data_IF_604666938154
#
_entry.id   IF_604666938154
#
_cell.length_a   1.000
_cell.length_b   1.000
_cell.length_c   1.000
_cell.angle_alpha   90.00
_cell.angle_beta   90.00
_cell.angle_gamma   90.00
#
_symmetry.space_group_name_H-M   'P 1'
#
loop_
_entity.id
_entity.type
_entity.pdbx_description
1 polymer ?
#
# COMPACT_ATOMS: atom_id res chain seq x y z
N UNK A 1 14.23 -18.37 -3.79
CA UNK A 1 15.35 -17.50 -3.30
C UNK A 1 16.45 -18.44 -4.13
N UNK A 2 16.20 -19.73 -3.74
CA UNK A 2 17.35 -20.65 -4.96
C UNK A 2 17.58 -20.04 -6.41
N UNK A 3 16.75 -19.45 -7.08
CA UNK A 3 17.19 -18.56 -8.73
C UNK A 3 17.73 -17.25 -8.25
N UNK A 4 17.53 -16.55 -7.00
CA UNK A 4 18.06 -15.36 -6.88
C UNK A 4 19.08 -15.38 -6.38
N UNK A 5 19.52 -16.06 -5.04
CA UNK A 5 20.89 -15.99 -4.56
C UNK A 5 21.75 -16.80 -5.37
N UNK A 6 21.23 -17.57 -5.85
CA UNK A 6 22.34 -18.20 -6.98
C UNK A 6 22.27 -17.55 -8.22
N UNK A 7 21.92 -16.36 -8.40
CA UNK A 7 22.49 -15.26 -9.21
C UNK A 7 23.34 -14.08 -8.75
N UNK A 8 23.53 -13.89 -8.04
CA UNK A 8 23.92 -13.32 -7.33
C UNK A 8 25.11 -13.04 -6.21
N UNK A 9 25.44 -14.70 -6.22
CA UNK A 9 26.58 -14.74 -5.21
C UNK A 9 27.15 -14.66 -3.80
N UNK A 10 26.52 -13.33 -3.52
CA UNK A 10 26.32 -12.55 -2.11
C UNK A 10 25.19 -12.27 -1.50
N UNK A 11 25.45 -12.02 -0.34
CA UNK A 11 24.67 -12.20 0.61
C UNK A 11 23.76 -10.56 0.01
N UNK A 12 22.36 -10.52 0.26
CA UNK A 12 21.51 -9.44 0.02
C UNK A 12 21.88 -8.55 1.14
N UNK A 13 22.13 -7.32 0.83
CA UNK A 13 22.11 -6.36 2.11
C UNK A 13 21.31 -6.19 2.37
N UNK A 14 20.65 -5.58 3.94
CA UNK A 14 19.29 -5.03 4.19
C UNK A 14 18.78 -4.11 3.61
N UNK A 15 19.39 -3.42 2.66
CA UNK A 15 18.63 -1.90 2.01
C UNK A 15 17.70 -2.61 0.95
N UNK A 16 18.83 -4.10 0.45
CA UNK A 16 17.86 -5.08 -0.59
C UNK A 16 16.91 -5.73 -0.54
N UNK A 17 17.29 -6.05 0.75
CA UNK A 17 15.61 -7.06 1.31
C UNK A 17 14.57 -5.94 1.37
N UNK A 18 14.86 -4.81 2.27
CA UNK A 18 13.60 -3.94 2.53
C UNK A 18 13.30 -3.44 1.09
N UNK A 19 14.11 -3.43 -0.38
CA UNK A 19 13.08 -2.98 -1.20
C UNK A 19 12.56 -4.59 -1.73
N UNK A 20 12.73 -5.48 -1.41
CA UNK A 20 12.11 -7.13 -1.95
C UNK A 20 10.37 -6.96 -0.79
N UNK A 21 10.85 -6.49 0.32
CA UNK A 21 9.57 -6.95 1.58
C UNK A 21 8.69 -5.57 0.90
N UNK A 22 9.12 -4.27 0.42
CA UNK A 22 7.97 -3.49 -0.16
C UNK A 22 7.58 -4.02 -1.29
N UNK A 23 7.28 -4.66 -1.86
CA UNK A 23 6.65 -5.92 -2.71
C UNK A 23 6.23 -6.87 -2.79
N UNK A 24 5.82 -7.08 -1.48
CA UNK A 24 5.13 -8.48 -1.11
C UNK A 24 4.51 -7.77 0.69
N UNK A 25 3.01 -7.64 0.34
CA UNK A 25 2.31 -7.39 1.24
C UNK A 25 2.77 -8.31 2.58
N UNK A 26 2.95 -9.48 2.31
CA UNK A 26 2.00 -11.05 3.26
C UNK A 26 3.87 -11.08 3.70
N UNK A 27 4.53 -10.68 3.02
CA UNK A 27 6.21 -10.66 3.57
C UNK A 27 6.25 -9.45 4.60
N UNK A 28 5.82 -8.20 4.05
CA UNK A 28 6.28 -7.38 5.02
C UNK A 28 5.10 -7.25 6.26
N UNK A 29 4.31 -7.75 6.17
CA UNK A 29 3.47 -8.11 7.79
C UNK A 29 4.21 -9.33 8.12
N UNK A 30 4.39 -9.94 7.67
CA UNK A 30 5.14 -10.98 8.72
C UNK A 30 6.59 -10.60 9.14
N UNK A 31 7.10 -9.62 8.70
CA UNK A 31 8.55 -9.50 9.20
C UNK A 31 8.17 -8.37 10.77
N UNK A 32 7.33 -7.66 10.50
CA UNK A 32 6.77 -6.50 11.17
C UNK A 32 6.32 -6.98 12.49
N UNK A 33 5.66 -8.23 12.28
CA UNK A 33 4.75 -9.29 13.20
C UNK A 33 6.00 -9.95 13.86
N UNK A 34 6.68 -10.30 13.66
CA UNK A 34 8.10 -11.11 13.69
C UNK A 34 9.55 -10.02 14.78
N UNK A 35 8.75 -9.15 14.07
CA UNK A 35 10.27 -7.27 14.85
C UNK A 35 8.98 -6.76 15.95
N UNK A 36 7.66 -6.81 16.16
CA UNK A 36 7.42 -6.61 17.10
C UNK A 36 7.14 -7.87 18.45
N UNK A 37 6.93 -9.05 17.90
CA UNK A 37 6.97 -10.50 18.63
C UNK A 37 8.29 -10.42 19.74
N UNK A 38 9.77 -10.05 18.78
CA UNK A 38 11.09 -9.85 19.53
C UNK A 38 11.70 -8.59 20.32
N UNK A 39 10.25 -7.96 19.95
CA UNK A 39 10.77 -6.25 20.46
C UNK A 39 11.72 -6.48 22.14
N UNK A 40 12.63 -5.86 22.41
CA UNK A 40 12.55 -5.87 23.89
C UNK A 40 12.33 -4.61 23.82
N UNK A 41 11.50 -4.52 25.49
CA UNK A 41 11.50 -2.83 26.19
C UNK A 41 12.00 -2.12 26.35
N UNK A 42 13.09 -2.55 26.33
CA UNK A 42 14.46 -1.58 26.42
C UNK A 42 14.18 -0.75 24.34
N UNK A 43 14.03 -1.06 23.40
CA UNK A 43 14.13 -0.69 22.66
C UNK A 43 12.81 0.56 22.55
N UNK A 44 13.01 2.05 22.51
CA UNK A 44 12.60 3.22 23.41
C UNK A 44 11.46 3.16 21.50
N UNK A 45 12.09 3.33 20.82
CA UNK A 45 11.00 3.63 19.41
C UNK A 45 10.23 2.27 18.82
N UNK A 46 9.24 2.15 18.10
CA UNK A 46 8.55 1.67 17.50
C UNK A 46 9.30 1.13 16.07
N UNK A 47 9.03 0.04 15.59
CA UNK A 47 10.00 -0.30 14.29
C UNK A 47 8.44 0.02 13.00
N UNK A 48 8.62 0.92 12.79
CA UNK A 48 8.17 1.37 11.84
C UNK A 48 8.00 1.18 10.33
N UNK A 49 9.04 0.94 9.57
CA UNK A 49 9.66 0.64 8.62
C UNK A 49 10.38 -0.51 8.29
N UNK A 50 10.25 -1.46 7.26
CA UNK A 50 10.83 -2.74 6.84
C UNK A 50 12.60 -2.95 7.30
N UNK A 51 13.28 -1.56 6.64
CA UNK A 51 14.65 -1.73 7.06
C UNK A 51 14.37 -1.32 8.12
N UNK A 52 14.25 -1.05 9.09
CA UNK A 52 14.47 -0.80 10.58
C UNK A 52 14.13 -2.93 11.26
N UNK A 53 12.74 -2.86 10.97
CA UNK A 53 12.47 -4.67 11.07
C UNK A 53 13.17 -5.25 11.39
N UNK A 54 13.84 -5.40 9.41
CA UNK A 54 15.32 -6.28 8.97
C UNK A 54 16.50 -5.94 9.85
N UNK A 55 16.87 -4.66 10.43
CA UNK A 55 17.89 -4.47 11.18
C UNK A 55 18.22 -4.61 12.38
N UNK A 56 16.34 -4.55 13.18
CA UNK A 56 16.30 -5.20 14.44
C UNK A 56 16.24 -7.01 14.32
N UNK A 57 15.81 -7.76 14.05
CA UNK A 57 15.60 -9.10 13.68
C UNK A 57 17.31 -9.31 13.36
N UNK A 58 17.74 -8.65 12.39
CA UNK A 58 19.59 -9.47 11.79
C UNK A 58 19.25 -10.11 10.12
N UNK A 59 20.04 -9.80 9.09
CA UNK A 59 19.55 -10.96 8.05
C UNK A 59 19.46 -12.10 8.20
N UNK A 60 20.22 -12.92 8.99
CA UNK A 60 19.96 -14.34 9.05
C UNK A 60 18.39 -14.88 9.61
N UNK A 61 17.73 -13.96 10.27
CA UNK A 61 16.76 -14.39 11.15
C UNK A 61 15.34 -13.94 10.13
N UNK A 62 16.01 -13.08 9.40
CA UNK A 62 15.13 -12.70 8.44
C UNK A 62 15.40 -13.43 6.98
N UNK A 63 16.06 -13.84 6.98
CA UNK A 63 16.41 -14.90 5.50
C UNK A 63 15.99 -16.43 6.20
N UNK A 64 15.55 -16.42 7.63
CA UNK A 64 14.78 -18.18 7.75
C UNK A 64 13.79 -17.58 7.44
N UNK A 65 12.83 -15.94 7.97
CA UNK A 65 11.33 -16.17 8.40
C UNK A 65 10.79 -15.99 6.69
N UNK A 66 11.89 -15.38 5.40
CA UNK A 66 11.41 -15.28 4.27
C UNK A 66 11.50 -16.92 3.69
N UNK A 67 12.14 -18.03 3.66
CA UNK A 67 12.37 -19.02 3.30
C UNK A 67 11.34 -19.83 3.85
N UNK A 68 11.02 -19.62 5.34
CA UNK A 68 9.92 -20.66 5.69
C UNK A 68 7.99 -19.69 5.39
N UNK A 69 8.36 -18.46 4.16
CA UNK A 69 7.19 -18.25 4.08
C UNK A 69 6.78 -18.84 2.98
N UNK A 70 5.21 -19.21 3.23
CA UNK A 70 4.34 -20.33 2.29
C UNK A 70 4.19 -18.98 0.94
N UNK A 71 4.71 -19.80 -0.24
CA UNK A 71 4.54 -19.38 -1.81
C UNK A 71 3.24 -19.66 -2.06
N UNK A 72 2.77 -18.46 -1.96
CA UNK A 72 0.80 -18.47 -2.54
C UNK A 72 0.86 -18.91 -4.25
N UNK A 73 -0.57 -19.72 -4.11
CA UNK A 73 -0.91 -20.60 -5.62
C UNK A 73 -1.29 -19.05 -6.77
N UNK A 74 -0.42 -18.93 -7.77
CA UNK A 74 -0.86 -18.03 -8.70
C UNK A 74 -2.26 -17.96 -9.22
N UNK A 75 -2.88 -19.00 -9.26
CA UNK A 75 -4.54 -19.14 -9.45
C UNK A 75 -5.00 -17.94 -8.78
N UNK A 76 -4.72 -17.90 -8.15
CA UNK A 76 -5.73 -16.69 -7.00
C UNK A 76 -5.53 -15.29 -7.41
N UNK A 77 -6.15 -14.83 -8.68
CA UNK A 77 -6.55 -13.97 -9.53
C UNK A 77 -7.18 -12.89 -8.61
N UNK A 78 -7.61 -12.96 -7.76
CA UNK A 78 -8.33 -12.04 -6.84
C UNK A 78 -7.08 -11.33 -5.66
N UNK A 79 -6.70 -12.51 -5.68
CA UNK A 79 -5.56 -12.37 -4.87
C UNK A 79 -4.31 -10.75 -5.15
N UNK A 80 -4.49 -11.72 -6.69
CA UNK A 80 -2.91 -11.18 -7.49
C UNK A 80 -3.52 -9.63 -7.65
N UNK A 81 -4.50 -9.17 -7.91
CA UNK A 81 -5.41 -8.18 -8.20
C UNK A 81 -5.11 -7.34 -6.80
N UNK A 82 -5.20 -7.64 -6.08
CA UNK A 82 -4.95 -6.80 -4.55
C UNK A 82 -3.78 -6.88 -3.71
N UNK A 83 -2.97 -7.62 -3.96
CA UNK A 83 -1.22 -7.55 -3.84
C UNK A 83 -0.62 -6.45 -5.03
N UNK A 84 -1.16 -6.81 -6.27
CA UNK A 84 -0.89 -6.05 -7.57
C UNK A 84 -1.02 -4.41 -6.93
N UNK A 85 -1.93 -4.10 -6.70
CA UNK A 85 -2.39 -2.87 -6.09
C UNK A 85 -1.76 -2.30 -4.79
N UNK A 86 -1.77 -2.91 -3.94
CA UNK A 86 -0.99 -2.57 -2.66
C UNK A 86 0.60 -2.69 -2.99
N UNK A 87 1.36 -2.91 -3.77
CA UNK A 87 3.07 -2.97 -4.57
C UNK A 87 2.41 -1.40 -4.85
N UNK A 88 1.65 -1.60 -5.67
CA UNK A 88 1.62 0.19 -6.87
C UNK A 88 1.36 0.96 -5.26
N UNK A 89 0.07 0.80 -4.80
CA UNK A 89 -0.06 1.80 -3.63
C UNK A 89 1.52 2.11 -2.52
N UNK A 90 2.06 1.68 -2.63
CA UNK A 90 3.71 1.91 -1.71
C UNK A 90 4.81 2.17 -2.47
N UNK A 91 4.51 2.11 -3.77
CA UNK A 91 5.51 2.41 -4.55
C UNK A 91 5.41 3.95 -5.17
N UNK A 92 3.57 4.05 -5.20
CA UNK A 92 3.28 5.58 -5.04
C UNK A 92 3.69 6.43 -3.98
N UNK A 93 3.11 5.94 -3.00
CA UNK A 93 3.69 6.33 -1.58
C UNK A 93 4.97 6.60 -0.95
N UNK A 94 6.05 5.95 -0.97
CA UNK A 94 7.52 6.34 -1.06
C UNK A 94 7.68 7.54 -2.04
N UNK A 95 7.53 7.08 -3.39
CA UNK A 95 7.84 8.39 -3.97
C UNK A 95 7.07 9.81 -3.54
N UNK A 96 5.86 9.53 -3.56
CA UNK A 96 4.87 11.18 -3.27
C UNK A 96 5.79 11.62 -1.75
N UNK A 97 6.05 10.84 -0.59
CA UNK A 97 5.93 11.30 0.35
C UNK A 97 7.35 11.49 0.43
N UNK A 98 8.10 11.34 -0.53
CA UNK A 98 9.63 11.91 -0.49
C UNK A 98 9.55 13.89 -1.03
N UNK A 99 8.23 13.93 -1.41
CA UNK A 99 8.18 15.24 -2.02
C UNK A 99 7.97 16.34 -0.61
N UNK A 100 7.80 15.91 0.84
CA UNK A 100 8.03 16.67 1.61
C UNK A 100 8.99 16.01 2.91
N UNK A 101 9.49 17.35 3.34
CA UNK A 101 10.44 16.61 4.66
C UNK A 101 10.29 16.22 5.60
N UNK A 102 9.00 16.58 6.21
CA UNK A 102 8.70 16.21 7.19
C UNK A 102 8.30 14.53 7.47
N UNK A 103 8.29 13.85 6.15
CA UNK A 103 7.80 12.97 6.25
C UNK A 103 8.84 11.71 6.06
N UNK A 104 8.86 10.48 6.52
CA UNK A 104 9.55 9.44 6.45
C UNK A 104 8.83 8.49 5.33
N UNK A 105 9.12 8.73 4.01
CA UNK A 105 8.85 7.94 3.03
C UNK A 105 8.34 6.68 2.94
N UNK A 106 8.83 5.84 3.71
CA UNK A 106 9.22 4.39 3.84
C UNK A 106 7.84 4.54 5.11
N UNK A 107 7.67 5.07 5.88
CA UNK A 107 6.45 4.57 7.09
C UNK A 107 5.16 4.89 6.15
N UNK A 108 4.98 6.16 5.04
CA UNK A 108 4.00 6.04 4.47
C UNK A 108 3.86 4.52 3.22
N UNK A 109 4.78 4.18 2.61
CA UNK A 109 5.01 3.12 1.63
C UNK A 109 3.98 2.17 2.56
N UNK A 110 5.05 1.66 3.46
CA UNK A 110 4.54 0.59 4.41
C UNK A 110 3.20 0.64 4.66
N UNK A 111 2.41 1.69 5.08
CA UNK A 111 1.50 1.92 5.56
C UNK A 111 0.02 1.74 4.10
N UNK A 112 0.66 2.50 3.23
CA UNK A 112 -0.01 2.11 2.15
C UNK A 112 -0.18 0.46 1.15
N UNK A 113 1.24 -0.19 1.88
CA UNK A 113 1.28 -1.38 1.06
C UNK A 113 0.19 -2.59 2.30
N UNK A 114 -0.08 -2.18 3.28
CA UNK A 114 -0.86 -2.79 4.21
C UNK A 114 -2.52 -2.26 4.46
N UNK A 115 -2.82 -1.25 3.82
CA UNK A 115 -3.78 -0.48 3.99
C UNK A 115 -4.90 -1.81 3.42
N UNK A 116 -4.69 -2.79 2.54
CA UNK A 116 -5.76 -3.68 2.44
C UNK A 116 -5.44 -5.31 2.70
N UNK A 117 -4.86 -5.14 3.92
CA UNK A 117 -4.05 -6.53 4.41
C UNK A 117 -5.92 -7.55 4.90
N UNK A 118 -6.64 -6.79 5.03
CA UNK A 118 -7.65 -7.66 5.52
C UNK A 118 -8.31 -8.32 4.48
N UNK A 119 -8.38 -7.44 3.25
CA UNK A 119 -8.71 -8.04 1.60
C UNK A 119 -7.55 -9.16 1.04
N UNK A 120 -6.72 -9.34 1.84
CA UNK A 120 -5.27 -10.23 1.52
C UNK A 120 -5.95 -11.37 2.16
N UNK A 121 -5.91 -11.08 3.35
CA UNK A 121 -6.22 -12.61 4.23
C UNK A 121 -7.57 -12.86 3.90
N UNK A 122 -8.13 -12.85 3.56
CA UNK A 122 -9.85 -13.33 3.08
C UNK A 122 -9.47 -13.75 1.59
N UNK A 123 -8.85 -13.30 0.83
CA UNK A 123 -8.31 -14.24 -0.38
C UNK A 123 -7.56 -14.94 0.00
N UNK A 124 -6.54 -15.35 0.86
CA UNK A 124 -5.75 -16.53 1.12
C UNK A 124 -6.68 -17.37 2.03
N UNK A 125 -7.36 -17.13 3.09
CA UNK A 125 -8.17 -18.17 3.97
C UNK A 125 -9.55 -18.13 3.89
N UNK A 126 -10.26 -17.44 3.31
CA UNK A 126 -11.69 -17.31 2.99
C UNK A 126 -12.32 -16.16 1.38
N UNK A 127 -11.91 -17.38 0.52
CA UNK A 127 -11.80 -16.43 -0.98
C UNK A 127 -13.47 -16.30 -0.65
N UNK A 128 -14.82 -16.71 -0.53
CA UNK A 128 -15.90 -16.91 -0.90
C UNK A 128 -16.42 -15.62 0.06
N UNK A 129 -15.94 -14.55 0.68
CA UNK A 129 -16.45 -13.97 1.28
C UNK A 129 -15.99 -12.58 0.31
N UNK A 130 -14.83 -12.24 -0.37
CA UNK A 130 -14.63 -11.61 -1.22
C UNK A 130 -15.47 -11.45 -2.71
N UNK A 131 -15.52 -13.30 -2.79
CA UNK A 131 -16.32 -13.06 -4.26
C UNK A 131 -17.62 -13.13 -3.93
N UNK A 132 -18.42 -13.13 -2.49
CA UNK A 132 -19.73 -12.45 -2.47
C UNK A 132 -19.67 -11.24 -2.05
N UNK A 133 -18.78 -10.01 -1.79
CA UNK A 133 -18.58 -8.44 -2.17
C UNK A 133 -18.19 -8.01 -3.50
N UNK A 134 -17.90 -9.18 -4.18
CA UNK A 134 -17.76 -8.75 -5.91
C UNK A 134 -19.10 -8.73 -6.22
N UNK A 135 -19.42 -10.04 -6.24
CA UNK A 135 -20.62 -10.14 -6.34
C UNK A 135 -22.29 -9.35 -6.05
N UNK A 136 -22.30 -8.95 -4.86
CA UNK A 136 -23.06 -7.39 -4.94
C UNK A 136 -22.84 -6.43 -5.14
N UNK A 137 -21.74 -5.88 -5.33
CA UNK A 137 -21.43 -4.64 -6.45
C UNK A 137 -21.83 -5.13 -7.72
N UNK A 138 -21.37 -5.92 -8.39
CA UNK A 138 -21.77 -5.81 -9.78
C UNK A 138 -23.51 -6.43 -10.11
N UNK A 139 -24.02 -6.78 -9.25
CA UNK A 139 -25.31 -6.67 -9.08
C UNK A 139 -26.48 -5.38 -8.92
N UNK A 140 -25.25 -4.36 -8.76
CA UNK A 140 -26.24 -3.25 -8.70
C UNK A 140 -26.66 -2.49 -7.06
N UNK A 141 -26.84 -3.80 -6.10
CA UNK A 141 -27.74 -3.47 -5.05
C UNK A 141 -26.88 -2.61 -4.18
N UNK A 142 -25.65 -2.60 -4.18
CA UNK A 142 -24.73 -1.98 -3.61
C UNK A 142 -24.20 -0.42 -4.54
N UNK A 143 -23.55 0.66 -4.29
CA UNK A 143 -23.49 1.90 -5.25
C UNK A 143 -21.81 2.15 -4.66
N UNK A 144 -21.50 1.26 -3.95
CA UNK A 144 -19.91 1.30 -3.50
C UNK A 144 -19.26 -0.32 -2.32
N UNK A 145 -18.04 0.21 -2.97
CA UNK A 145 -17.58 -1.42 -2.35
C UNK A 145 -17.65 -1.65 -1.22
N UNK A 146 -17.66 -0.36 0.04
CA UNK A 146 -17.50 -0.78 1.33
C UNK A 146 -19.17 -1.15 1.45
N UNK A 147 -19.70 -1.07 1.05
CA UNK A 147 -21.40 -0.68 0.93
C UNK A 147 -21.86 -2.79 0.71
N UNK A 148 -21.26 -3.18 -0.75
CA UNK A 148 -21.08 -4.44 -1.09
C UNK A 148 -20.44 -5.24 0.23
N UNK A 149 -19.59 -4.91 0.90
CA UNK A 149 -18.78 -5.93 1.84
C UNK A 149 -19.80 -6.00 2.70
N UNK A 150 -20.07 -5.03 3.31
CA UNK A 150 -21.19 -4.92 4.28
C UNK A 150 -22.28 -6.08 4.23
N UNK A 151 -23.00 -5.65 3.09
CA UNK A 151 -24.29 -6.66 2.86
C UNK A 151 -23.95 -8.34 2.59
N UNK A 152 -22.72 -8.23 2.04
CA UNK A 152 -22.27 -9.81 1.59
C UNK A 152 -21.90 -10.43 3.08
N UNK A 153 -20.96 -10.01 4.18
CA UNK A 153 -20.26 -10.60 4.71
C UNK A 153 -20.23 -9.95 6.20
N UNK A 154 -21.02 -8.69 6.30
CA UNK A 154 -21.08 -8.13 7.92
C UNK A 154 -21.10 -7.35 8.08
N UNK A 155 -19.42 -6.85 7.93
CA UNK A 155 -18.43 -6.11 8.01
C UNK A 155 -17.49 -5.66 6.82
N UNK A 156 -16.71 -4.33 6.72
CA UNK A 156 -16.10 -4.08 5.27
C UNK A 156 -14.22 -4.82 5.84
N UNK A 157 -13.95 -4.41 4.38
CA UNK A 157 -12.37 -5.12 4.92
C UNK A 157 -11.38 -4.09 5.33
N UNK A 158 -11.78 -3.33 5.68
CA UNK A 158 -10.91 -2.20 6.39
C UNK A 158 -11.18 -2.73 7.87
N UNK A 159 -12.46 -3.18 8.23
CA UNK A 159 -12.54 -3.15 9.54
C UNK A 159 -11.82 -4.29 9.71
N UNK A 160 -11.09 -5.43 9.09
CA UNK A 160 -10.57 -6.41 9.47
C UNK A 160 -9.28 -5.91 9.97
N UNK A 161 -8.53 -5.17 8.33
CA UNK A 161 -7.38 -4.46 8.54
C UNK A 161 -6.80 -3.96 9.70
N UNK A 162 -8.04 -3.34 10.30
CA UNK A 162 -7.70 -2.74 11.40
C UNK A 162 -7.46 -3.61 12.80
N UNK A 163 -8.40 -4.96 13.12
CA UNK A 163 -8.52 -5.78 14.12
C UNK A 163 -7.49 -6.68 13.43
N UNK A 164 -6.85 -6.71 12.68
CA UNK A 164 -5.80 -7.88 12.49
C UNK A 164 -4.71 -6.62 13.00
N UNK A 165 -4.36 -5.43 12.57
CA UNK A 165 -3.38 -4.64 13.29
C UNK A 165 -3.35 -4.49 14.47
N UNK A 166 -3.95 -4.04 15.30
CA UNK A 166 -4.61 -4.21 16.63
C UNK A 166 -4.11 -5.67 17.22
N UNK A 167 -4.60 -6.67 17.22
CA UNK A 167 -4.10 -8.18 17.47
C UNK A 167 -2.94 -8.46 17.47
N UNK A 168 -1.85 -8.06 16.16
CA UNK A 168 -1.03 -8.34 16.09
C UNK A 168 0.02 -7.02 16.69
N UNK A 169 -0.29 -6.38 17.57
CA UNK A 169 0.12 -4.98 18.25
C UNK A 169 1.40 -4.57 17.02
N UNK A 170 0.55 -4.03 16.08
CA UNK A 170 1.81 -3.40 14.91
C UNK A 170 2.22 -2.26 15.47
N UNK A 171 2.74 -1.19 14.95
CA UNK A 171 3.56 -0.05 15.59
C UNK A 171 2.17 0.61 15.48
N UNK A 172 2.15 1.71 16.62
CA UNK A 172 0.86 2.66 16.86
C UNK A 172 1.31 3.80 15.54
N UNK A 173 1.92 4.18 14.87
CA UNK A 173 2.21 5.03 13.75
C UNK A 173 1.68 4.18 12.53
N UNK A 174 1.77 3.05 12.64
CA UNK A 174 0.65 2.07 11.54
C UNK A 174 -0.38 2.18 11.39
N UNK A 175 -0.72 2.02 12.82
CA UNK A 175 -2.54 1.92 13.01
C UNK A 175 -2.86 3.27 12.98
N UNK A 176 -2.34 4.60 13.12
CA UNK A 176 -3.00 5.60 13.22
C UNK A 176 -3.06 5.75 11.12
N UNK A 177 -2.07 5.66 10.56
CA UNK A 177 -1.67 5.52 9.06
C UNK A 177 -3.00 4.75 8.52
N UNK A 178 -3.30 3.47 8.78
CA UNK A 178 -4.34 2.52 8.57
C UNK A 178 -5.73 3.14 8.99
N UNK A 179 -5.74 4.07 10.31
CA UNK A 179 -7.14 4.06 10.80
C UNK A 179 -7.71 5.47 9.65
N UNK A 180 -6.67 6.12 9.17
CA UNK A 180 -6.92 7.42 8.63
C UNK A 180 -7.16 8.77 9.32
N UNK A 181 -6.24 8.91 10.45
CA UNK A 181 -6.71 9.93 11.52
C UNK A 181 -6.37 11.15 9.96
N UNK A 182 -7.10 12.37 10.19
CA UNK A 182 -6.80 13.85 10.04
C UNK A 182 -5.02 13.99 9.81
N UNK A 183 -4.71 14.05 9.00
CA UNK A 183 -3.09 14.13 8.88
C UNK A 183 -2.42 14.21 8.19
N UNK A 184 -1.40 14.75 7.94
CA UNK A 184 -0.69 14.75 6.24
C UNK A 184 -0.72 13.74 6.11
N UNK A 185 0.71 13.04 6.77
CA UNK A 185 0.89 11.28 6.47
C UNK A 185 -0.48 10.59 6.30
N UNK A 186 -1.39 10.32 7.02
CA UNK A 186 -2.67 9.17 6.73
C UNK A 186 -3.23 9.53 5.59
N UNK A 187 -3.31 10.85 5.57
CA UNK A 187 -3.90 11.67 3.90
C UNK A 187 -3.56 11.07 2.84
N UNK A 188 -2.10 11.10 2.88
CA UNK A 188 -0.93 10.72 2.09
C UNK A 188 -1.18 9.86 2.01
N UNK A 189 -1.33 8.41 3.06
CA UNK A 189 -1.44 7.29 2.49
C UNK A 189 -2.61 6.93 1.92
N UNK A 190 -3.72 7.40 1.91
CA UNK A 190 -5.18 7.19 1.62
C UNK A 190 -5.33 7.34 0.18
N UNK A 191 -4.01 8.36 -0.09
CA UNK A 191 -4.69 9.48 -1.24
C UNK A 191 -3.68 8.51 -2.35
N UNK A 192 -2.71 7.60 -1.57
CA UNK A 192 -2.01 6.89 -2.53
C UNK A 192 -2.46 5.51 -2.69
N UNK A 193 -3.48 5.01 -1.88
CA UNK A 193 -3.96 3.90 -2.18
C UNK A 193 -5.33 4.04 -2.91
N UNK A 194 -5.76 4.83 -2.70
CA UNK A 194 -6.75 5.75 -4.28
C UNK A 194 -6.35 6.20 -5.49
N UNK A 195 -4.78 6.55 -5.75
CA UNK A 195 -4.47 6.61 -6.80
C UNK A 195 -3.69 5.21 -7.52
N UNK A 196 -3.69 4.43 -6.19
CA UNK A 196 -3.26 2.88 -7.30
C UNK A 196 -4.39 2.32 -7.27
N UNK A 197 -5.55 2.09 -6.92
CA UNK A 197 -6.84 1.66 -7.47
C UNK A 197 -6.95 2.04 -9.30
N UNK A 198 -7.07 3.39 -9.07
CA UNK A 198 -7.41 4.21 -10.70
C UNK A 198 -5.70 3.91 -11.65
N UNK A 199 -5.24 3.65 -11.11
CA UNK A 199 -3.65 2.84 -11.77
C UNK A 199 -4.35 1.74 -12.09
N UNK A 200 -4.11 0.70 -11.52
CA UNK A 200 -5.10 -0.88 -11.56
C UNK A 200 -5.81 -0.79 -12.70
N UNK A 201 -6.95 0.45 -12.15
CA UNK A 201 -8.00 -0.62 -13.32
C UNK A 201 -8.25 0.12 -14.32
N UNK A 202 -7.43 1.12 -14.68
CA UNK A 202 -7.29 2.06 -15.76
C UNK A 202 -8.41 2.27 -17.16
N UNK A 203 -9.70 2.55 -16.44
CA UNK A 203 -10.71 2.98 -17.42
C UNK A 203 -9.97 5.16 -17.41
N UNK A 204 -11.14 5.17 -18.91
CA UNK A 204 -11.00 6.27 -18.68
C UNK A 204 -11.93 7.16 -17.59
N UNK A 205 -13.16 6.77 -16.75
CA UNK A 205 -13.18 6.81 -15.73
C UNK A 205 -12.07 7.10 -14.26
N UNK A 206 -11.39 6.08 -14.34
CA UNK A 206 -10.43 6.16 -13.19
C UNK A 206 -8.90 7.21 -13.46
N UNK A 207 -8.60 7.45 -14.87
CA UNK A 207 -8.24 8.77 -15.09
C UNK A 207 -8.62 10.07 -14.82
N UNK A 208 -9.96 10.43 -14.77
CA UNK A 208 -10.42 11.29 -14.23
C UNK A 208 -10.42 11.11 -12.38
N UNK A 209 -10.76 10.41 -11.73
CA UNK A 209 -9.94 10.24 -10.55
C UNK A 209 -9.17 10.73 -9.92
N UNK A 210 -7.93 9.43 -11.10
CA UNK A 210 -6.34 10.01 -10.43
C UNK A 210 -5.71 11.21 -10.82
N UNK A 211 -6.72 12.12 -11.79
CA UNK A 211 -6.05 13.84 -11.61
C UNK A 211 -6.84 14.02 -10.53
N UNK A 212 -7.86 13.77 -9.77
CA UNK A 212 -8.00 14.34 -9.02
C UNK A 212 -7.52 14.25 -7.66
N UNK A 213 -6.52 13.25 -7.33
CA UNK A 213 -5.73 12.57 -6.36
C UNK A 213 -4.80 12.83 -6.68
N UNK A 214 -3.69 13.67 -7.91
CA UNK A 214 -2.85 14.26 -8.14
C UNK A 214 -3.30 15.58 -7.30
N UNK A 215 -4.16 16.43 -7.79
CA UNK A 215 -4.51 17.06 -7.03
C UNK A 215 -4.51 17.48 -5.76
N UNK A 216 -5.04 16.42 -5.04
CA UNK A 216 -5.01 16.52 -3.90
C UNK A 216 -3.71 15.68 -3.15
N UNK A 217 -2.96 14.90 -3.75
CA UNK A 217 -1.70 14.79 -3.24
C UNK A 217 -0.63 16.34 -3.09
N UNK A 218 -1.10 17.40 -4.54
CA UNK A 218 -0.65 18.74 -4.68
C UNK A 218 -0.79 19.31 -3.43
N UNK A 219 -1.95 19.63 -2.72
CA UNK A 219 -2.50 20.49 -1.75
C UNK A 219 -2.15 20.04 -0.35
N UNK A 220 -1.74 18.21 -0.56
CA UNK A 220 -0.50 18.35 0.82
C UNK A 220 0.97 18.73 0.77
N UNK A 221 1.34 18.66 -0.65
CA UNK A 221 2.81 19.18 -0.75
C UNK A 221 3.14 20.08 -2.03
N UNK A 222 2.97 21.24 -1.35
CA UNK A 222 2.90 23.18 -2.05
C UNK A 222 4.34 22.86 -3.01
N UNK A 223 5.46 22.67 -2.60
CA UNK A 223 6.52 22.65 -3.27
C UNK A 223 6.88 21.54 -4.19
N UNK A 224 5.73 20.78 -4.77
CA UNK A 224 5.84 19.97 -5.41
C UNK A 224 4.83 20.05 -7.01
N UNK A 225 5.60 19.98 -7.79
CA UNK A 225 4.25 20.34 -9.18
C UNK A 225 4.13 19.16 -9.44
N UNK A 226 2.50 19.51 -10.09
CA UNK A 226 1.88 18.04 -10.44
C UNK A 226 2.81 17.61 -11.79
N UNK A 227 3.50 17.93 -12.14
CA UNK A 227 4.58 17.32 -13.57
C UNK A 227 5.09 16.13 -12.61
N UNK A 228 5.87 16.44 -11.35
CA UNK A 228 6.84 15.68 -10.40
C UNK A 228 6.53 14.58 -9.87
N UNK A 229 4.38 14.84 -9.88
CA UNK A 229 3.85 13.78 -8.72
C UNK A 229 3.35 12.90 -10.20
N UNK A 230 3.30 12.99 -11.23
CA UNK A 230 3.00 11.99 -12.67
C UNK A 230 4.22 11.42 -12.80
N UNK A 231 5.56 11.89 -12.84
CA UNK A 231 6.23 11.59 -13.11
C UNK A 231 7.29 10.59 -12.11
N UNK A 232 6.67 10.52 -11.09
CA UNK A 232 6.43 9.83 -9.81
C UNK A 232 5.35 8.55 -9.80
N UNK A 233 4.68 8.09 -11.49
CA UNK A 233 3.73 7.29 -11.28
C UNK A 233 4.79 6.02 -12.03
N UNK A 234 5.84 5.79 -12.32
CA UNK A 234 7.03 4.85 -12.94
C UNK A 234 6.23 3.61 -13.56
N UNK A 235 4.82 3.48 -13.24
CA UNK A 235 4.32 1.58 -14.09
C UNK A 235 3.78 2.69 -14.99
N UNK A 236 3.08 3.77 -15.19
CA UNK A 236 2.41 4.18 -16.37
C UNK A 236 3.19 4.75 -17.82
N UNK A 237 2.57 4.26 -18.79
CA UNK A 237 3.07 5.02 -20.15
C UNK A 237 3.01 6.29 -20.48
N UNK A 238 4.17 7.04 -20.92
CA UNK A 238 4.28 8.41 -21.35
C UNK A 238 3.51 9.27 -21.81
N UNK A 239 2.41 8.74 -22.73
CA UNK A 239 1.07 9.29 -23.45
C UNK A 239 0.17 9.05 -21.81
N UNK A 240 -0.37 8.45 -21.60
CA UNK A 240 -1.27 8.27 -20.58
C UNK A 240 -0.50 9.61 -19.49
N UNK A 241 0.51 9.39 -19.20
CA UNK A 241 1.53 10.41 -17.94
C UNK A 241 0.83 12.02 -18.41
N UNK A 242 1.28 12.08 -19.82
CA UNK A 242 0.46 13.67 -20.78
C UNK A 242 -0.71 13.73 -20.49
N UNK A 243 -1.72 12.90 -20.84
CA UNK A 243 -2.69 13.20 -20.53
C UNK A 243 -3.03 13.42 -19.39
N UNK A 244 -2.59 12.71 -18.30
CA UNK A 244 -2.67 12.89 -16.77
C UNK A 244 -2.61 14.19 -16.17
N UNK A 245 -1.36 14.87 -16.79
CA UNK A 245 -1.01 15.94 -16.27
C UNK A 245 -1.99 17.15 -16.85
N UNK A 246 -2.46 17.23 -18.16
CA UNK A 246 -3.45 18.00 -18.52
C UNK A 246 -4.78 18.07 -18.12
N UNK A 247 -5.28 16.95 -17.55
CA UNK A 247 -6.26 16.65 -16.97
C UNK A 247 -6.21 17.34 -15.36
N UNK A 248 -5.20 16.95 -14.71
CA UNK A 248 -4.75 17.59 -13.46
C UNK A 248 -4.36 19.29 -13.55
N UNK A 249 -3.75 19.44 -14.66
CA UNK A 249 -3.69 20.92 -14.56
C UNK A 249 -4.85 22.06 -14.45
N UNK A 250 -5.94 21.39 -15.51
CA UNK A 250 -7.29 21.92 -15.69
C UNK A 250 -7.84 21.95 -14.44
N UNK A 251 -7.87 20.57 -14.17
CA UNK A 251 -8.74 20.44 -12.73
C UNK A 251 -8.28 21.88 -11.08
N UNK A 252 -6.68 21.68 -11.23
CA UNK A 252 -5.71 22.60 -10.87
C UNK A 252 -6.05 24.26 -10.80
N UNK A 253 -6.28 24.34 -11.69
CA UNK A 253 -6.67 25.81 -11.98
C UNK A 253 -8.07 26.50 -11.96
N UNK A 254 -9.43 24.93 -11.98
CA UNK A 254 -10.66 25.62 -11.46
C UNK A 254 -10.65 25.78 -10.27
N UNK A 255 -10.19 25.18 -9.74
CA UNK A 255 -10.15 24.91 -8.45
C UNK A 255 -9.10 26.29 -7.18
N UNK A 256 -8.31 26.84 -7.83
CA UNK A 256 -7.40 27.55 -7.66
C UNK A 256 -7.75 29.01 -8.02
N UNK A 257 -8.88 29.32 -9.12
CA UNK A 257 -9.30 30.36 -9.17
C UNK A 257 -10.47 30.64 -8.89
N UNK A 258 -11.14 30.31 -8.00
CA UNK A 258 -12.37 30.61 -7.20
C UNK A 258 -11.92 30.86 -5.66
#
# INVERSE_FOLDING_TARGET
MRGLEAAKGELLSPKELSSIVLLDPLLCLRLLREAERTRSHRLGHETTTALAAIMQLGVDEFSALLLASREIEEANIGLLEVEARATVAAQVAERWASGRMDLNPEEVAVAALLADTGELLLWVYGPELPHAAKEELLSGRAMRSSQAQIEACGFDFKQLTMRCAELWKLPSLLVQLLRGVDTPRANLTRICSNAARHVVESTATSNLALASDLVEARKLMPGVSLGWLVDGLVMLPDEQKEYLLANADELWLSQSGG
#
